data_IF_738523194112
#
_entry.id   IF_738523194112
#
_cell.length_a   1.000
_cell.length_b   1.000
_cell.length_c   1.000
_cell.angle_alpha   90.00
_cell.angle_beta   90.00
_cell.angle_gamma   90.00
#
_symmetry.space_group_name_H-M   'P 1'
#
loop_
_entity.id
_entity.type
_entity.pdbx_description
1 polymer ?
#
# COMPACT_ATOMS: atom_id res chain seq x y z
N UNK A 1 29.09 -22.64 -46.11
CA UNK A 1 29.30 -22.39 -44.87
C UNK A 1 29.22 -20.81 -44.62
N UNK A 2 28.21 -20.51 -44.23
CA UNK A 2 27.95 -19.25 -43.57
C UNK A 2 26.89 -19.13 -42.47
N UNK A 3 26.61 -18.96 -41.33
CA UNK A 3 25.71 -18.57 -40.74
C UNK A 3 25.32 -17.14 -39.87
N UNK A 4 24.33 -17.19 -39.52
CA UNK A 4 23.84 -15.83 -38.90
C UNK A 4 23.15 -14.53 -39.86
N UNK A 5 22.31 -14.09 -38.97
CA UNK A 5 21.51 -13.89 -37.78
C UNK A 5 20.03 -13.13 -38.90
N UNK A 6 19.02 -13.56 -37.83
CA UNK A 6 17.61 -12.91 -38.29
C UNK A 6 16.52 -13.25 -37.25
N UNK A 7 17.22 -12.62 -35.81
CA UNK A 7 16.48 -12.94 -34.56
C UNK A 7 16.79 -11.31 -33.59
N UNK A 8 16.25 -10.14 -34.29
CA UNK A 8 16.66 -9.03 -33.09
C UNK A 8 16.00 -8.13 -33.80
N UNK A 9 14.29 -8.12 -34.28
CA UNK A 9 13.42 -7.03 -34.52
C UNK A 9 12.45 -7.03 -33.67
N UNK A 10 12.11 -7.72 -32.71
CA UNK A 10 10.80 -7.41 -32.24
C UNK A 10 11.29 -7.03 -30.81
N UNK A 11 11.90 -6.79 -29.91
CA UNK A 11 11.96 -6.62 -28.85
C UNK A 11 12.21 -5.06 -27.82
N UNK A 12 12.49 -4.28 -29.49
CA UNK A 12 12.63 -2.60 -28.86
C UNK A 12 10.94 -1.99 -28.92
N UNK A 13 9.43 -2.19 -29.20
CA UNK A 13 8.52 -1.55 -29.42
C UNK A 13 7.74 -1.86 -28.33
N UNK A 14 7.65 -2.60 -27.70
CA UNK A 14 6.92 -3.17 -25.95
C UNK A 14 7.84 -2.18 -25.04
N UNK A 15 8.80 -1.85 -25.22
CA UNK A 15 9.78 -0.79 -24.15
C UNK A 15 8.80 0.30 -24.09
N UNK A 16 8.47 0.63 -25.49
CA UNK A 16 8.43 2.37 -25.48
C UNK A 16 6.74 3.30 -25.05
N UNK A 17 6.01 1.72 -25.10
CA UNK A 17 4.52 1.71 -25.11
C UNK A 17 4.73 1.65 -23.35
N UNK A 18 5.46 0.91 -22.52
CA UNK A 18 5.33 0.84 -21.08
C UNK A 18 6.02 2.51 -20.10
N UNK A 19 6.77 3.47 -21.21
CA UNK A 19 6.81 4.32 -20.67
C UNK A 19 6.30 5.64 -20.69
N UNK A 20 5.10 5.37 -21.73
CA UNK A 20 4.19 6.58 -21.66
C UNK A 20 3.03 6.41 -20.19
N UNK A 21 2.63 4.76 -20.12
CA UNK A 21 1.58 4.84 -19.40
C UNK A 21 2.16 5.04 -18.01
N UNK A 22 3.22 5.19 -17.67
CA UNK A 22 4.11 5.45 -16.17
C UNK A 22 4.42 7.06 -15.86
N UNK A 23 4.52 7.96 -16.97
CA UNK A 23 4.68 9.40 -17.24
C UNK A 23 3.46 10.33 -16.71
N UNK A 24 2.59 9.29 -16.85
CA UNK A 24 0.93 10.46 -17.17
C UNK A 24 0.48 10.61 -15.56
N UNK A 25 0.55 9.58 -14.85
CA UNK A 25 0.32 9.90 -13.19
C UNK A 25 0.64 11.32 -12.59
N UNK A 26 2.02 11.81 -12.89
CA UNK A 26 2.61 12.82 -12.29
C UNK A 26 2.58 13.77 -13.17
N UNK A 27 1.85 14.17 -14.09
CA UNK A 27 2.22 15.31 -15.10
C UNK A 27 0.71 16.10 -14.99
N UNK A 28 -0.03 15.53 -13.84
CA UNK A 28 -1.23 16.47 -13.27
C UNK A 28 -1.48 17.56 -12.36
N UNK A 29 -0.29 17.75 -11.89
CA UNK A 29 -0.17 18.27 -10.50
C UNK A 29 0.72 19.44 -10.87
N UNK A 30 0.35 20.24 -11.66
CA UNK A 30 0.96 21.58 -12.38
C UNK A 30 0.30 22.73 -12.73
N UNK A 31 -0.05 23.22 -11.14
CA UNK A 31 -1.09 24.78 -10.90
C UNK A 31 -0.39 24.98 -9.92
N UNK A 32 0.16 26.61 -9.76
CA UNK A 32 0.47 27.73 -8.32
C UNK A 32 2.03 26.75 -7.54
N UNK A 33 2.45 28.26 -7.00
CA UNK A 33 3.74 27.60 -6.34
C UNK A 33 2.82 28.55 -4.88
N UNK A 34 1.84 27.51 -4.67
CA UNK A 34 1.06 27.41 -2.98
C UNK A 34 2.23 26.45 -2.40
N UNK A 35 2.21 26.69 -1.17
CA UNK A 35 3.09 25.68 -0.28
C UNK A 35 3.34 24.17 -0.44
N UNK A 36 4.18 23.81 -0.79
CA UNK A 36 4.42 22.38 -0.49
C UNK A 36 3.94 21.62 -0.10
N UNK A 37 3.07 20.59 -0.69
CA UNK A 37 1.95 19.95 0.81
C UNK A 37 2.66 19.54 1.38
N UNK A 38 2.90 19.51 2.74
CA UNK A 38 2.97 18.86 4.12
C UNK A 38 2.53 17.35 4.24
N UNK A 39 3.26 16.25 3.81
CA UNK A 39 2.88 15.11 4.15
C UNK A 39 2.74 14.69 5.76
N UNK A 40 2.04 13.44 6.55
CA UNK A 40 2.44 12.95 7.47
C UNK A 40 2.47 11.20 6.82
N UNK A 41 3.10 10.38 7.36
CA UNK A 41 3.01 9.02 7.47
C UNK A 41 2.54 7.90 8.47
N UNK A 42 1.91 7.12 7.85
CA UNK A 42 1.07 5.87 9.00
C UNK A 42 1.63 4.67 8.01
N UNK A 43 1.76 3.14 9.11
CA UNK A 43 2.39 2.33 8.50
C UNK A 43 1.76 1.48 9.21
N UNK A 44 1.15 0.02 8.44
CA UNK A 44 0.88 -1.43 8.53
C UNK A 44 1.74 -2.17 9.09
N UNK A 45 1.75 -2.97 10.06
CA UNK A 45 3.69 -3.75 10.36
C UNK A 45 2.60 -5.11 10.73
N UNK A 46 2.90 -6.05 10.65
CA UNK A 46 2.70 -7.65 10.75
C UNK A 46 3.43 -8.11 12.25
N UNK A 47 3.14 -7.85 13.44
CA UNK A 47 3.93 -8.05 14.36
C UNK A 47 3.29 -9.29 15.18
N UNK A 48 4.42 -10.53 16.00
CA UNK A 48 3.92 -11.30 16.67
C UNK A 48 2.05 -12.14 16.48
N UNK A 49 2.19 -12.17 14.99
CA UNK A 49 1.04 -12.75 14.91
C UNK A 49 -0.61 -11.49 15.18
N UNK A 50 -0.17 -10.39 14.90
CA UNK A 50 -0.89 -9.56 14.96
C UNK A 50 -0.74 -8.25 14.12
N UNK A 51 -1.82 -7.79 13.10
CA UNK A 51 -1.60 -6.46 12.32
C UNK A 51 -1.65 -4.97 13.05
N UNK A 52 -0.60 -4.45 13.26
CA UNK A 52 -1.06 -3.02 13.87
C UNK A 52 -0.48 -2.05 12.89
N UNK A 53 -1.17 -0.89 13.18
CA UNK A 53 -1.06 0.75 12.69
C UNK A 53 -0.15 1.72 13.72
N UNK A 54 0.71 2.09 13.13
CA UNK A 54 1.70 3.04 13.79
C UNK A 54 1.39 3.99 12.99
N UNK A 55 0.53 5.42 13.74
CA UNK A 55 0.35 6.87 13.47
C UNK A 55 1.43 7.55 13.15
N UNK A 56 1.00 8.34 12.77
CA UNK A 56 2.47 10.08 12.36
C UNK A 56 2.80 9.97 13.69
N UNK A 57 1.97 10.13 14.61
CA UNK A 57 2.41 10.64 16.70
C UNK A 57 3.24 9.37 17.15
N UNK A 58 3.71 8.40 16.77
CA UNK A 58 4.33 6.94 16.90
C UNK A 58 3.97 6.21 17.36
N UNK A 59 2.01 6.34 17.57
CA UNK A 59 1.33 5.82 18.77
C UNK A 59 1.18 4.19 17.52
N UNK A 60 1.11 3.27 18.61
CA UNK A 60 0.97 2.01 17.87
C UNK A 60 -0.65 0.90 18.32
N UNK A 61 -0.94 0.78 17.43
CA UNK A 61 -2.72 0.78 17.83
C UNK A 61 -2.94 -1.29 17.12
N UNK A 62 -3.02 -1.58 17.71
CA UNK A 62 -3.59 -3.23 17.02
C UNK A 62 -5.05 -2.94 16.56
N UNK A 63 -5.12 -3.38 15.39
CA UNK A 63 -6.27 -2.99 14.56
C UNK A 63 -7.25 -4.48 15.12
N UNK A 64 -7.17 -5.25 15.63
CA UNK A 64 -8.27 -5.69 16.54
C UNK A 64 -8.60 -5.01 17.72
N UNK A 65 -7.91 -4.69 18.44
CA UNK A 65 -8.40 -3.62 19.38
C UNK A 65 -9.60 -2.30 18.82
N UNK A 66 -8.47 -1.96 17.86
CA UNK A 66 -9.71 -0.65 17.27
C UNK A 66 -10.74 -1.18 16.56
N UNK A 67 -11.12 -2.40 15.91
CA UNK A 67 -12.29 -2.54 15.61
C UNK A 67 -13.29 -3.13 17.07
N UNK A 68 -12.88 -2.65 18.02
CA UNK A 68 -13.54 -3.47 19.43
C UNK A 68 -13.88 -4.54 19.21
N UNK A 69 -13.20 -5.49 18.47
CA UNK A 69 -12.92 -6.89 18.74
C UNK A 69 -12.13 -7.44 19.47
N UNK A 70 -12.44 -8.38 21.05
CA UNK A 70 -11.72 -8.86 21.76
C UNK A 70 -10.99 -9.86 21.38
N UNK A 71 -9.39 -10.33 22.04
CA UNK A 71 -8.74 -11.35 21.83
C UNK A 71 -9.63 -12.55 21.98
N UNK A 72 -9.13 -13.68 21.27
CA UNK A 72 -9.67 -15.09 20.83
C UNK A 72 -10.05 -15.76 22.51
N UNK A 73 -11.47 -15.29 23.46
CA UNK A 73 -11.54 -16.96 24.11
C UNK A 73 -12.37 -17.32 23.16
N UNK A 74 -11.60 -18.75 22.98
CA UNK A 74 -11.77 -20.43 22.12
C UNK A 74 -11.53 -19.94 20.79
N UNK A 75 -10.37 -19.76 19.64
CA UNK A 75 -9.90 -19.77 18.78
C UNK A 75 -10.53 -19.46 17.61
N UNK A 76 -11.71 -18.74 17.68
CA UNK A 76 -12.18 -18.18 16.25
C UNK A 76 -12.39 -16.66 16.15
N UNK A 77 -11.92 -16.03 16.09
CA UNK A 77 -12.47 -14.80 15.49
C UNK A 77 -13.32 -15.08 14.41
N UNK A 78 -14.23 -14.57 13.92
CA UNK A 78 -15.18 -15.12 12.77
C UNK A 78 -14.46 -14.28 11.27
N UNK A 79 -13.29 -14.30 10.88
CA UNK A 79 -13.10 -13.54 9.70
C UNK A 79 -13.58 -14.65 8.66
N UNK A 80 -13.57 -14.11 7.53
CA UNK A 80 -14.67 -15.26 6.55
C UNK A 80 -13.80 -16.48 5.78
N UNK A 81 -14.53 -17.49 6.33
CA UNK A 81 -13.87 -18.64 6.24
C UNK A 81 -13.59 -18.87 4.77
N UNK A 82 -11.83 -19.63 4.92
CA UNK A 82 -11.14 -19.29 3.58
C UNK A 82 -10.00 -18.16 3.24
N UNK A 83 -11.11 -16.80 3.82
CA UNK A 83 -9.78 -15.79 4.36
C UNK A 83 -8.19 -16.13 4.60
N UNK A 84 -7.42 -15.54 3.84
CA UNK A 84 -6.19 -15.35 4.54
C UNK A 84 -6.49 -14.18 5.39
N UNK A 85 -5.76 -15.03 6.92
CA UNK A 85 -5.87 -13.68 7.93
C UNK A 85 -5.06 -12.79 7.86
N UNK A 86 -3.89 -12.58 7.27
CA UNK A 86 -2.93 -11.33 7.48
C UNK A 86 -3.92 -10.74 6.52
N UNK A 87 -4.56 -11.08 5.08
CA UNK A 87 -4.69 -10.19 3.99
C UNK A 87 -5.94 -9.37 4.54
N UNK A 88 -6.89 -10.30 5.22
CA UNK A 88 -8.08 -9.64 5.96
C UNK A 88 -7.82 -8.97 6.88
N UNK A 89 -7.09 -9.07 8.22
CA UNK A 89 -6.50 -7.52 8.66
C UNK A 89 -5.95 -6.45 8.44
N UNK A 90 -4.94 -6.75 7.00
CA UNK A 90 -4.45 -5.62 6.32
C UNK A 90 -5.16 -5.24 5.78
N UNK A 91 -6.35 -5.18 5.11
CA UNK A 91 -7.74 -4.88 4.19
C UNK A 91 -8.25 -4.05 5.24
N UNK A 92 -8.82 -4.39 6.67
CA UNK A 92 -8.91 -3.96 7.49
C UNK A 92 -8.31 -2.56 7.73
N UNK A 93 -6.96 -2.69 8.17
CA UNK A 93 -6.46 -1.85 8.55
C UNK A 93 -6.39 -0.20 7.30
N UNK A 94 -6.19 -1.30 6.01
CA UNK A 94 -6.24 0.18 5.34
C UNK A 94 -7.98 0.98 5.29
N UNK A 95 -8.61 0.32 5.51
CA UNK A 95 -10.18 0.36 5.65
C UNK A 95 -9.83 1.55 6.93
N UNK A 96 -9.69 1.49 7.80
CA UNK A 96 -9.45 2.27 8.97
C UNK A 96 -8.57 3.54 8.88
N UNK A 97 -7.48 3.36 8.19
CA UNK A 97 -6.59 4.45 7.48
C UNK A 97 -7.39 5.33 6.02
N UNK A 98 -8.27 4.77 5.50
CA UNK A 98 -9.10 5.51 4.38
C UNK A 98 -9.54 6.30 4.90
N UNK A 99 -10.40 5.55 6.20
CA UNK A 99 -11.60 6.41 6.70
C UNK A 99 -10.91 7.94 7.34
N UNK A 100 -9.27 7.76 7.94
CA UNK A 100 -8.60 8.87 8.33
C UNK A 100 -8.11 9.67 7.63
N UNK A 101 -8.25 9.92 6.25
CA UNK A 101 -7.82 10.19 5.21
C UNK A 101 -6.32 10.11 4.83
N UNK A 102 -5.92 8.53 5.21
CA UNK A 102 -4.44 8.29 4.39
C UNK A 102 -4.88 7.41 2.90
N UNK A 103 -3.99 7.77 2.33
CA UNK A 103 -3.83 6.93 0.88
C UNK A 103 -2.93 6.51 0.54
N UNK A 104 -2.97 5.65 0.12
CA UNK A 104 -1.91 4.09 -0.08
C UNK A 104 -0.41 5.10 -0.72
N UNK A 105 0.61 5.06 -0.22
CA UNK A 105 1.79 5.58 -0.43
C UNK A 105 2.99 4.55 -1.25
N UNK A 106 3.22 3.60 -0.81
CA UNK A 106 4.15 2.44 -1.15
C UNK A 106 3.90 1.62 -0.28
N UNK A 107 4.01 0.08 -0.75
CA UNK A 107 3.69 -0.81 -0.06
C UNK A 107 5.15 -1.83 -0.94
N UNK A 108 6.01 -2.66 0.37
CA UNK A 108 6.94 -3.58 -0.06
C UNK A 108 6.60 -4.60 0.83
N UNK A 109 7.09 -5.96 -0.12
CA UNK A 109 7.14 -6.63 1.09
C UNK A 109 5.79 -6.81 2.40
N UNK A 110 6.29 -6.82 3.78
CA UNK A 110 5.39 -6.92 4.84
C UNK A 110 4.85 -5.54 5.32
N UNK A 111 5.27 -3.96 4.41
CA UNK A 111 5.23 -3.06 5.26
C UNK A 111 3.94 -1.80 4.28
N UNK A 112 3.29 -1.60 4.72
CA UNK A 112 2.07 -0.57 4.36
C UNK A 112 2.61 0.67 4.41
N UNK A 113 2.91 1.52 3.70
CA UNK A 113 3.19 2.98 4.02
C UNK A 113 1.82 3.89 3.27
N UNK A 114 1.32 4.57 4.32
CA UNK A 114 0.06 5.20 3.94
C UNK A 114 0.45 6.77 4.45
N UNK A 115 -0.10 7.86 3.53
CA UNK A 115 0.26 9.22 3.79
C UNK A 115 -1.10 9.87 3.17
N UNK A 116 -1.00 11.03 4.00
CA UNK A 116 -1.95 12.07 4.19
C UNK A 116 -1.71 13.25 4.59
N UNK A 117 -1.85 14.39 3.43
CA UNK A 117 -1.78 15.62 3.58
C UNK A 117 -1.85 16.49 4.62
N UNK A 118 -1.42 17.23 5.06
CA UNK A 118 -1.12 18.04 6.74
C UNK A 118 -2.12 19.42 5.82
N UNK A 119 -3.04 20.15 6.42
CA UNK A 119 -3.49 21.49 5.74
C UNK A 119 -3.06 22.16 7.23
#
# INVERSE_FOLDING_TARGET
MRKRSAILLGLAVMALVTHRAMSQSDAARSKMPGANPVFEYASVRFMEEKTSIIWPDGVVENVMTLTGKKTFQNGSEKYPKGSDYRMYWLTVSLNIMGKRGFELAHMSESDVIMKRQVN
#
